data_IF_561855837990
#
_entry.id   IF_561855837990
#
_cell.length_a   1.000
_cell.length_b   1.000
_cell.length_c   1.000
_cell.angle_alpha   90.00
_cell.angle_beta   90.00
_cell.angle_gamma   90.00
#
_symmetry.space_group_name_H-M   'P 1'
#
loop_
_entity.id
_entity.type
_entity.pdbx_description
1 polymer ?
#
# COMPACT_ATOMS: atom_id res chain seq x y z
N UNK A 1 -1.23 9.27 15.61
CA UNK A 1 -0.83 8.27 15.25
C UNK A 1 -2.61 7.56 14.77
N UNK A 2 -2.31 7.56 13.49
CA UNK A 2 -3.52 6.41 13.13
C UNK A 2 -3.02 4.95 12.40
N UNK A 3 -3.71 4.18 13.16
CA UNK A 3 -3.28 2.33 12.72
C UNK A 3 -4.64 1.97 12.34
N UNK A 4 -4.39 0.88 11.15
CA UNK A 4 -5.65 0.59 10.61
C UNK A 4 -5.20 -1.05 10.67
N UNK A 5 -6.13 -1.77 10.72
CA UNK A 5 -5.87 -3.49 11.22
C UNK A 5 -6.95 -3.95 10.35
N UNK A 6 -6.71 -5.05 9.40
CA UNK A 6 -7.93 -6.10 8.94
C UNK A 6 -7.36 -7.09 9.80
N UNK A 7 -8.60 -8.22 9.34
CA UNK A 7 -8.45 -9.49 9.49
C UNK A 7 -8.49 -10.85 8.54
N UNK A 8 -7.86 -10.31 7.28
CA UNK A 8 -8.02 -10.86 6.00
C UNK A 8 -6.75 -12.22 6.15
N UNK A 9 -6.27 -12.53 5.04
CA UNK A 9 -5.19 -13.61 4.50
C UNK A 9 -3.47 -12.84 5.01
N UNK A 10 -3.83 -11.33 4.85
CA UNK A 10 -2.48 -10.45 5.16
C UNK A 10 -2.15 -10.29 3.27
N UNK A 11 -0.56 -9.85 3.53
CA UNK A 11 -0.01 -9.22 2.82
C UNK A 11 1.35 -10.35 2.51
N UNK A 12 1.12 -10.99 0.67
CA UNK A 12 2.54 -11.88 0.85
C UNK A 12 3.45 -11.48 0.87
N UNK A 13 4.59 -12.14 1.97
CA UNK A 13 6.00 -11.53 2.23
C UNK A 13 6.84 -11.01 0.98
N UNK A 14 6.38 -11.60 -0.43
CA UNK A 14 7.24 -11.24 -1.53
C UNK A 14 6.65 -10.22 -2.44
N UNK A 15 5.90 -9.56 -1.68
CA UNK A 15 5.13 -8.26 -2.21
C UNK A 15 5.80 -7.75 -0.83
N UNK A 16 5.23 -7.72 -0.10
CA UNK A 16 6.07 -6.84 1.52
C UNK A 16 6.72 -5.70 1.01
N UNK A 17 7.73 -6.15 0.23
CA UNK A 17 9.23 -4.70 -0.15
C UNK A 17 8.62 -3.92 -1.40
N UNK A 18 7.60 -4.28 -2.09
CA UNK A 18 7.28 -3.86 -2.96
C UNK A 18 5.84 -3.09 -3.30
N UNK A 19 5.13 -2.92 -1.01
CA UNK A 19 3.99 -2.95 -1.45
C UNK A 19 3.87 -1.43 -1.78
N UNK A 20 4.19 -0.51 -1.93
CA UNK A 20 4.45 0.71 -2.14
C UNK A 20 5.04 1.33 -3.55
N UNK A 21 4.96 0.36 -4.49
CA UNK A 21 5.87 0.59 -5.93
C UNK A 21 4.59 0.02 -6.93
N UNK A 22 4.53 1.14 -8.00
CA UNK A 22 3.88 0.77 -8.99
C UNK A 22 3.44 -0.16 -9.33
N UNK A 23 2.09 -0.65 -9.73
CA UNK A 23 1.37 -2.03 -10.56
C UNK A 23 1.91 -3.01 -9.31
N UNK A 24 2.21 -3.15 -8.08
CA UNK A 24 2.19 -4.12 -7.75
C UNK A 24 0.64 -4.89 -7.11
N UNK A 25 0.61 -5.64 -7.34
CA UNK A 25 -0.90 -6.07 -6.51
C UNK A 25 -0.80 -7.51 -6.94
N UNK A 26 -1.33 -8.21 -6.02
CA UNK A 26 -1.95 -10.24 -6.15
C UNK A 26 -3.37 -9.83 -6.56
N UNK A 27 -4.45 -8.85 -7.21
CA UNK A 27 -5.57 -9.00 -7.31
C UNK A 27 -5.91 -8.66 -8.87
N UNK A 28 -6.47 -9.61 -9.46
CA UNK A 28 -6.61 -10.00 -10.90
C UNK A 28 -7.75 -8.38 -11.39
N UNK A 29 -7.83 -7.71 -10.84
CA UNK A 29 -9.12 -6.67 -11.19
C UNK A 29 -8.41 -5.47 -10.47
N UNK A 30 -7.00 -5.66 -10.00
CA UNK A 30 -6.26 -4.39 -8.98
C UNK A 30 -5.35 -3.97 -9.88
N UNK A 31 -5.00 -2.48 -10.34
CA UNK A 31 -4.07 -1.68 -10.74
C UNK A 31 -2.64 -1.23 -10.37
N UNK A 32 -2.64 -1.66 -8.82
CA UNK A 32 -1.66 -1.47 -7.64
C UNK A 32 -1.09 -0.40 -7.89
N UNK A 33 -1.87 0.87 -8.16
CA UNK A 33 -1.91 2.02 -7.58
C UNK A 33 -2.41 2.78 -6.12
N UNK A 34 -3.02 2.11 -5.91
CA UNK A 34 -3.89 2.82 -4.93
C UNK A 34 -2.87 3.53 -3.96
N UNK A 35 -1.99 2.23 -3.11
CA UNK A 35 -0.87 2.44 -1.97
C UNK A 35 0.26 3.46 -2.47
N UNK A 36 0.41 3.47 -3.67
CA UNK A 36 1.33 4.29 -3.95
C UNK A 36 0.84 6.19 -4.20
N UNK A 37 -0.53 6.22 -4.44
CA UNK A 37 -1.14 7.36 -4.56
C UNK A 37 -0.86 7.31 -2.90
N UNK A 38 -1.75 7.23 -2.51
CA UNK A 38 -1.93 7.25 -0.99
C UNK A 38 -0.31 7.89 -0.34
N UNK A 39 0.50 7.11 -0.07
CA UNK A 39 1.83 7.45 -0.13
C UNK A 39 2.64 8.57 -0.49
N UNK A 40 2.00 9.35 -2.08
CA UNK A 40 2.06 10.69 -2.41
C UNK A 40 1.39 11.36 -1.77
N UNK A 41 0.37 11.36 -1.53
CA UNK A 41 -0.88 12.27 -0.85
C UNK A 41 -0.21 12.39 0.80
N UNK A 42 -0.11 11.32 1.06
CA UNK A 42 0.86 11.33 2.46
C UNK A 42 2.28 12.19 2.52
N UNK A 43 2.98 12.19 2.11
CA UNK A 43 4.19 12.71 1.19
C UNK A 43 4.19 14.12 0.96
N UNK A 44 2.78 14.55 0.49
CA UNK A 44 2.41 16.36 0.21
C UNK A 44 2.29 16.51 1.33
N UNK A 45 1.69 15.75 2.17
CA UNK A 45 0.96 16.66 3.56
C UNK A 45 2.16 16.50 4.58
N UNK A 46 3.28 16.37 4.23
CA UNK A 46 4.89 15.94 5.41
C UNK A 46 4.14 14.89 6.19
N UNK A 47 2.94 14.35 6.03
CA UNK A 47 2.73 12.54 6.32
C UNK A 47 3.79 11.41 6.16
N UNK A 48 3.86 10.16 6.69
CA UNK A 48 4.32 9.31 6.07
C UNK A 48 3.39 7.73 6.73
N UNK A 49 3.52 6.76 5.56
CA UNK A 49 2.70 5.64 5.84
C UNK A 49 3.72 4.27 5.52
N UNK A 50 4.12 3.70 6.61
CA UNK A 50 4.51 2.61 6.87
C UNK A 50 3.78 1.17 7.44
#
# INVERSE_FOLDING_TARGET
MISIKDTGSGIDPEIMPRLFSKFTTNSPRGTGLGLVISKSILEAHSGKIR
#
